data_IF_947387362597
#
_entry.id   IF_947387362597
#
_cell.length_a   1.000
_cell.length_b   1.000
_cell.length_c   1.000
_cell.angle_alpha   90.00
_cell.angle_beta   90.00
_cell.angle_gamma   90.00
#
_symmetry.space_group_name_H-M   'P 1'
#
loop_
_entity.id
_entity.type
_entity.pdbx_description
1 polymer ?
#
# COMPACT_ATOMS: atom_id res chain seq x y z
N UNK A 1 18.81 -22.77 -4.17
CA UNK A 1 18.68 -21.85 -3.63
C UNK A 1 19.16 -22.15 -1.85
N UNK A 2 20.23 -20.81 -1.75
CA UNK A 2 21.03 -20.56 -0.44
C UNK A 2 20.09 -20.81 0.91
N UNK A 3 20.40 -20.92 1.60
CA UNK A 3 19.71 -21.26 3.02
C UNK A 3 18.88 -19.22 3.46
N UNK A 4 20.06 -19.03 3.30
CA UNK A 4 19.45 -17.37 3.13
C UNK A 4 18.49 -16.80 2.39
N UNK A 5 18.27 -17.11 1.15
CA UNK A 5 17.25 -16.84 0.21
C UNK A 5 16.10 -17.37 0.84
N UNK A 6 15.64 -18.75 1.54
CA UNK A 6 15.01 -19.45 2.18
C UNK A 6 14.26 -18.39 3.21
N UNK A 7 15.01 -18.34 4.56
CA UNK A 7 15.04 -17.44 5.05
C UNK A 7 14.06 -15.57 4.79
N UNK A 8 14.76 -15.32 3.30
CA UNK A 8 14.05 -14.19 2.83
C UNK A 8 13.14 -14.09 2.41
N UNK A 9 13.21 -15.24 1.56
CA UNK A 9 11.13 -15.52 1.07
C UNK A 9 10.17 -15.44 2.25
N UNK A 10 10.52 -16.34 3.47
CA UNK A 10 9.78 -16.47 4.44
C UNK A 10 9.47 -15.10 5.35
N UNK A 11 10.67 -14.49 5.53
CA UNK A 11 10.18 -12.98 6.11
C UNK A 11 9.39 -12.23 5.37
N UNK A 12 9.65 -12.08 3.72
CA UNK A 12 8.44 -11.29 2.76
C UNK A 12 7.26 -12.15 2.77
N UNK A 13 7.01 -13.08 3.02
CA UNK A 13 5.30 -13.65 2.64
C UNK A 13 4.89 -13.43 4.14
N UNK A 14 5.94 -13.83 5.23
CA UNK A 14 5.52 -13.71 6.25
C UNK A 14 4.77 -11.72 6.92
N UNK A 15 5.72 -10.85 5.94
CA UNK A 15 5.12 -9.25 5.90
C UNK A 15 3.60 -9.10 5.14
N UNK A 16 4.07 -9.67 3.88
CA UNK A 16 2.82 -9.37 3.44
C UNK A 16 1.42 -9.66 3.90
N UNK A 17 1.38 -11.25 4.78
CA UNK A 17 0.40 -11.61 5.64
C UNK A 17 -0.01 -10.89 6.41
N UNK A 18 0.91 -10.28 7.72
CA UNK A 18 1.09 -9.43 8.47
C UNK A 18 -0.10 -7.97 7.87
N UNK A 19 0.45 -7.86 6.75
CA UNK A 19 -0.16 -6.67 6.23
C UNK A 19 -2.27 -6.75 5.98
N UNK A 20 -2.36 -8.36 5.06
CA UNK A 20 -3.38 -8.27 5.45
C UNK A 20 -4.62 -8.52 6.54
N UNK A 21 -3.72 -8.69 7.64
CA UNK A 21 -3.98 -9.09 9.26
C UNK A 21 -4.58 -7.73 9.20
N UNK A 22 -4.07 -6.49 8.95
CA UNK A 22 -3.89 -5.08 9.70
C UNK A 22 -5.18 -4.65 8.62
N UNK A 23 -5.15 -5.55 7.21
CA UNK A 23 -6.55 -4.82 6.18
C UNK A 23 -8.24 -5.70 6.56
N UNK A 24 -7.47 -6.84 7.28
CA UNK A 24 -8.97 -7.41 7.82
C UNK A 24 -9.33 -6.83 9.31
N UNK A 25 -8.56 -6.20 9.98
CA UNK A 25 -9.01 -5.65 11.41
C UNK A 25 -9.47 -4.07 10.68
N UNK A 26 -8.92 -3.32 9.53
CA UNK A 26 -9.74 -2.31 9.22
C UNK A 26 -11.09 -2.66 8.71
N UNK A 27 -11.11 -3.54 7.99
CA UNK A 27 -12.85 -3.67 7.49
C UNK A 27 -13.34 -4.77 8.58
N UNK A 28 -13.18 -4.71 10.01
CA UNK A 28 -13.41 -5.02 11.14
C UNK A 28 -14.34 -3.59 11.89
N UNK A 29 -13.63 -2.91 11.21
CA UNK A 29 -13.75 -1.67 11.88
C UNK A 29 -14.79 -0.68 11.26
N UNK A 30 -15.41 -1.29 10.09
CA UNK A 30 -16.50 -0.87 9.20
C UNK A 30 -17.85 0.18 9.82
N UNK A 31 -17.80 1.02 9.74
CA UNK A 31 -19.12 2.18 10.64
C UNK A 31 -18.70 2.52 12.19
N UNK A 32 -17.59 1.58 12.81
CA UNK A 32 -16.95 2.33 13.89
C UNK A 32 -16.55 4.04 14.04
N UNK A 33 -15.93 3.95 12.99
CA UNK A 33 -14.88 5.30 13.21
C UNK A 33 -15.07 5.82 11.17
N UNK A 34 -15.12 7.31 10.92
CA UNK A 34 -14.28 7.55 9.95
C UNK A 34 -13.21 7.23 9.23
N UNK A 35 -13.28 6.52 8.20
CA UNK A 35 -12.15 6.46 7.45
C UNK A 35 -10.64 7.13 7.46
N UNK A 36 -10.51 8.20 7.54
CA UNK A 36 -9.87 9.25 7.44
C UNK A 36 -9.59 9.51 8.70
N UNK A 37 -9.94 9.44 9.69
CA UNK A 37 -9.87 9.56 11.41
C UNK A 37 -8.58 8.43 11.41
N UNK A 38 -9.43 7.32 11.58
CA UNK A 38 -8.67 5.83 11.74
C UNK A 38 -7.26 6.06 11.05
N UNK A 39 -6.87 6.86 9.66
CA UNK A 39 -6.07 6.81 9.35
C UNK A 39 -5.41 7.63 9.81
N UNK A 40 -6.00 9.03 10.37
CA UNK A 40 -4.96 10.04 10.69
C UNK A 40 -4.37 9.28 12.20
N UNK A 41 -4.73 8.88 12.96
CA UNK A 41 -4.71 7.75 14.16
C UNK A 41 -3.25 6.90 13.59
N UNK A 42 -3.50 6.25 12.51
CA UNK A 42 -2.01 5.36 12.48
C UNK A 42 -1.09 6.50 12.04
N UNK A 43 -1.09 6.88 11.55
CA UNK A 43 0.14 7.54 10.80
C UNK A 43 0.56 8.48 11.70
N UNK A 44 -0.82 9.37 12.84
CA UNK A 44 -0.22 9.55 13.76
C UNK A 44 0.88 9.01 14.59
N UNK A 45 0.37 7.91 15.56
CA UNK A 45 1.00 6.97 15.94
C UNK A 45 2.39 7.00 15.12
N UNK A 46 2.42 6.28 14.09
CA UNK A 46 3.95 6.23 13.52
C UNK A 46 4.47 7.28 13.70
N UNK A 47 3.84 8.59 13.23
CA UNK A 47 5.10 9.68 13.28
C UNK A 47 5.47 9.96 14.37
N UNK A 48 4.58 9.73 15.63
CA UNK A 48 5.66 10.11 16.68
C UNK A 48 6.50 8.95 17.47
N UNK A 49 6.38 7.84 17.50
CA UNK A 49 7.35 6.66 17.60
C UNK A 49 8.43 6.92 16.40
N UNK A 50 8.23 7.01 14.97
CA UNK A 50 9.53 7.35 14.28
C UNK A 50 10.21 8.30 14.32
N UNK A 51 9.55 9.21 14.95
CA UNK A 51 10.45 10.78 15.27
C UNK A 51 11.07 10.56 16.45
N UNK A 52 10.46 9.69 17.37
CA UNK A 52 11.24 9.68 18.58
C UNK A 52 12.79 8.49 18.61
N UNK A 53 12.28 7.88 17.48
CA UNK A 53 13.53 6.76 17.32
C UNK A 53 14.60 7.83 16.56
N UNK A 54 13.92 8.55 15.77
CA UNK A 54 14.84 9.45 14.79
C UNK A 54 15.68 10.81 16.18
N UNK A 55 14.72 11.30 16.73
CA UNK A 55 15.25 12.12 17.64
C UNK A 55 16.84 11.72 18.60
N UNK A 56 16.24 9.91 19.17
CA UNK A 56 17.49 9.54 19.66
C UNK A 56 18.54 9.14 18.56
N UNK A 57 18.08 9.10 17.60
CA UNK A 57 19.76 8.45 16.57
C UNK A 57 20.62 9.67 16.02
N UNK A 58 20.07 10.50 15.78
CA UNK A 58 20.29 11.62 15.18
C UNK A 58 19.92 12.87 15.76
N UNK A 59 19.27 12.96 16.63
CA UNK A 59 19.35 14.60 17.40
C UNK A 59 18.03 14.70 16.77
N UNK A 60 17.34 15.86 17.54
CA UNK A 60 15.98 16.74 17.36
C UNK A 60 15.65 17.88 15.66
N UNK A 61 17.35 18.08 15.92
CA UNK A 61 17.76 18.92 14.46
C UNK A 61 17.23 17.94 12.97
N UNK A 62 17.57 16.74 13.59
CA UNK A 62 17.14 15.79 12.23
C UNK A 62 15.54 15.58 12.03
N UNK A 63 14.69 15.92 13.08
CA UNK A 63 13.28 16.12 12.97
C UNK A 63 12.58 17.10 12.23
N UNK A 64 13.16 17.85 12.30
CA UNK A 64 13.23 19.53 11.81
C UNK A 64 13.67 19.91 10.42
N UNK A 65 14.74 19.05 10.03
CA UNK A 65 15.41 19.37 8.37
C UNK A 65 14.17 18.53 7.47
N UNK A 66 13.44 18.91 7.43
CA UNK A 66 12.53 18.11 5.69
C UNK A 66 13.65 17.87 4.60
N UNK A 67 14.20 16.98 4.20
CA UNK A 67 14.81 16.57 3.18
C UNK A 67 14.00 16.53 1.71
N UNK A 68 14.48 17.38 1.08
CA UNK A 68 13.11 17.75 -0.60
C UNK A 68 11.89 17.91 -0.16
N UNK A 69 11.36 18.96 1.01
CA UNK A 69 10.50 19.03 1.20
C UNK A 69 8.99 18.78 -0.16
N UNK A 70 9.10 19.52 -0.78
CA UNK A 70 7.95 19.21 -2.04
C UNK A 70 7.62 17.83 -1.73
N UNK A 71 9.28 17.14 -2.24
CA UNK A 71 8.58 15.08 -2.52
C UNK A 71 8.24 14.41 -1.26
N UNK A 72 8.50 15.42 -0.26
CA UNK A 72 8.04 14.52 0.95
C UNK A 72 6.21 14.54 1.41
N UNK A 73 5.91 15.96 0.74
CA UNK A 73 4.54 16.16 0.69
C UNK A 73 3.45 15.27 -0.88
N UNK A 74 4.39 15.56 -1.67
CA UNK A 74 3.75 14.26 -2.63
C UNK A 74 3.77 12.95 -2.23
N UNK A 75 4.59 12.55 -1.38
CA UNK A 75 4.31 11.23 -1.02
C UNK A 75 4.05 11.16 0.30
N UNK A 76 3.46 12.30 1.34
CA UNK A 76 2.32 12.00 2.08
C UNK A 76 1.22 12.05 1.68
N UNK A 77 0.80 12.96 0.70
CA UNK A 77 -0.42 13.01 -0.02
C UNK A 77 -0.98 11.57 -1.14
N UNK A 78 -0.18 11.26 -1.60
CA UNK A 78 -0.32 9.58 -2.31
C UNK A 78 -0.35 8.66 -1.28
N UNK A 79 0.27 8.31 -0.18
CA UNK A 79 0.48 7.86 0.82
C UNK A 79 -1.45 7.95 1.72
N UNK A 80 -1.62 9.02 1.99
CA UNK A 80 -2.68 9.40 2.20
C UNK A 80 -4.15 9.01 1.49
N UNK A 81 -3.86 9.24 0.17
CA UNK A 81 -5.17 9.19 -0.88
C UNK A 81 -5.68 7.51 -0.80
N UNK A 82 -4.25 6.64 -0.77
CA UNK A 82 -4.26 5.51 -1.04
C UNK A 82 -4.69 4.84 0.02
N UNK A 83 -4.14 5.23 1.39
CA UNK A 83 -4.88 4.71 2.84
C UNK A 83 -6.50 5.17 2.90
N UNK A 84 -6.97 6.16 2.81
CA UNK A 84 -8.23 6.59 2.68
C UNK A 84 -8.84 5.72 1.50
N UNK A 85 -8.30 5.55 0.30
CA UNK A 85 -9.28 4.59 -0.45
C UNK A 85 -9.65 3.47 -0.52
N UNK A 86 -8.45 2.75 0.12
CA UNK A 86 -8.30 1.29 0.75
C UNK A 86 -9.05 1.37 1.96
N UNK A 87 -9.15 2.48 2.62
CA UNK A 87 -10.13 1.65 4.06
C UNK A 87 -11.40 1.84 3.57
N UNK A 88 -11.79 2.85 3.02
CA UNK A 88 -12.98 2.61 2.43
C UNK A 88 -13.42 1.34 1.46
N UNK A 89 -12.71 1.01 0.55
CA UNK A 89 -12.82 -0.21 -0.42
C UNK A 89 -13.06 -1.11 0.88
N UNK A 90 -12.41 -1.50 1.59
CA UNK A 90 -12.46 -2.80 2.21
C UNK A 90 -13.88 -2.75 3.41
N UNK A 91 -14.80 -1.86 3.40
CA UNK A 91 -15.96 -2.04 4.34
C UNK A 91 -16.78 -2.18 2.83
N UNK A 92 -16.47 -1.66 1.98
CA UNK A 92 -17.79 -1.43 0.80
C UNK A 92 -17.51 -2.90 -0.16
N UNK A 93 -16.37 -3.81 -0.41
CA UNK A 93 -16.18 -4.80 -0.85
C UNK A 93 -15.05 -6.09 -0.38
N UNK A 94 -15.35 -7.18 -0.85
CA UNK A 94 -14.26 -8.09 -0.49
C UNK A 94 -13.25 -7.62 0.13
N UNK A 95 -12.80 -8.43 0.53
CA UNK A 95 -10.97 -8.10 0.99
C UNK A 95 -9.80 -8.71 0.18
N UNK A 96 -10.20 -10.00 -0.64
CA UNK A 96 -9.61 -10.23 -1.41
C UNK A 96 -9.79 -9.50 -2.85
N UNK A 97 -10.41 -9.10 -3.27
CA UNK A 97 -10.90 -8.45 -4.07
C UNK A 97 -10.57 -7.20 -4.48
N UNK A 98 -10.82 -6.54 -3.38
CA UNK A 98 -10.02 -4.58 -3.13
C UNK A 98 -8.14 -5.17 -2.89
N UNK A 99 -7.70 -6.12 -2.66
CA UNK A 99 -6.48 -6.33 -2.38
C UNK A 99 -6.16 -7.00 -3.79
N UNK A 100 -6.89 -7.54 -4.75
CA UNK A 100 -6.68 -8.09 -6.36
C UNK A 100 -6.41 -6.49 -7.07
N UNK A 101 -6.71 -5.81 -6.94
CA UNK A 101 -7.04 -4.63 -7.63
C UNK A 101 -5.94 -3.85 -7.48
N UNK A 102 -5.47 -3.88 -6.13
CA UNK A 102 -4.30 -3.08 -5.91
C UNK A 102 -2.95 -3.60 -6.49
N UNK A 103 -2.97 -4.68 -7.29
CA UNK A 103 -1.57 -5.63 -7.62
C UNK A 103 -1.79 -4.73 -8.83
N UNK A 104 -2.41 -4.24 -9.64
CA UNK A 104 -2.11 -3.36 -10.71
C UNK A 104 -1.22 -2.54 -10.64
N UNK A 105 -0.92 -1.93 -9.37
CA UNK A 105 0.82 -1.05 -8.80
C UNK A 105 1.04 -1.04 -9.56
N UNK A 106 2.52 -2.33 -10.34
CA UNK A 106 3.14 -2.71 -10.47
C UNK A 106 3.04 -1.40 -12.24
N UNK A 107 1.91 -1.97 -12.55
CA UNK A 107 2.20 -1.77 -13.97
C UNK A 107 1.51 -0.28 -13.50
N UNK A 108 0.85 0.32 -13.15
CA UNK A 108 0.78 1.65 -13.07
C UNK A 108 2.05 2.40 -13.12
N UNK A 109 2.78 1.62 -11.51
CA UNK A 109 4.10 2.22 -12.25
C UNK A 109 5.00 2.74 -13.48
N UNK A 110 4.93 1.46 -14.06
CA UNK A 110 5.31 1.15 -15.37
C UNK A 110 5.07 2.56 -16.00
N UNK A 111 4.22 2.80 -16.03
CA UNK A 111 3.70 4.10 -17.11
C UNK A 111 3.59 5.34 -16.52
N UNK A 112 3.59 5.19 -15.07
CA UNK A 112 4.18 6.86 -14.56
C UNK A 112 5.90 6.87 -14.32
N UNK A 113 6.31 6.36 -14.46
CA UNK A 113 7.80 6.30 -14.59
C UNK A 113 8.59 6.53 -16.01
N UNK A 114 7.24 6.07 -17.27
CA UNK A 114 7.97 6.57 -19.03
C UNK A 114 7.83 7.62 -18.54
N UNK A 115 6.66 8.47 -17.94
CA UNK A 115 5.96 9.91 -18.10
C UNK A 115 6.89 10.68 -17.19
N UNK A 116 7.39 10.34 -16.06
CA UNK A 116 7.79 11.42 -15.26
C UNK A 116 9.06 11.11 -14.93
N UNK A 117 9.68 9.83 -15.09
CA UNK A 117 11.29 9.84 -15.23
C UNK A 117 11.65 9.82 -16.89
N UNK A 118 11.15 10.06 -17.76
CA UNK A 118 12.06 9.34 -19.12
C UNK A 118 12.21 8.12 -19.75
N UNK A 119 11.65 7.09 -18.58
CA UNK A 119 11.83 5.96 -18.75
C UNK A 119 11.04 4.97 -20.31
N UNK A 120 11.68 4.51 -21.34
CA UNK A 120 11.33 3.94 -22.13
C UNK A 120 9.93 2.99 -21.94
N UNK A 121 9.01 3.16 -22.59
CA UNK A 121 7.99 2.27 -22.47
C UNK A 121 7.93 1.26 -23.34
N UNK A 122 8.01 0.34 -22.56
CA UNK A 122 8.53 -1.49 -23.43
C UNK A 122 6.72 -1.57 -24.05
N UNK A 123 7.09 -2.27 -25.07
CA UNK A 123 5.96 -2.90 -25.30
C UNK A 123 5.00 -4.17 -24.60
N UNK A 124 6.08 -4.76 -24.02
CA UNK A 124 6.00 -5.69 -23.13
C UNK A 124 5.64 -5.12 -21.65
N UNK A 125 5.79 -4.01 -21.64
CA UNK A 125 4.76 -3.70 -20.08
C UNK A 125 3.80 -3.02 -20.60
N UNK A 126 3.34 -1.99 -21.99
CA UNK A 126 1.94 -1.74 -22.03
C UNK A 126 1.28 -3.10 -22.19
N UNK A 127 1.51 -4.16 -22.58
CA UNK A 127 0.70 -5.50 -23.16
C UNK A 127 -0.05 -6.10 -21.70
N UNK A 128 1.32 -6.30 -20.79
CA UNK A 128 1.20 -6.45 -19.23
C UNK A 128 -0.09 -5.63 -18.40
N UNK A 129 0.17 -4.30 -19.16
CA UNK A 129 -0.89 -3.10 -18.28
C UNK A 129 -2.15 -3.43 -18.38
N UNK A 130 -2.74 -3.57 -19.96
CA UNK A 130 -3.39 -3.81 -21.06
C UNK A 130 -4.30 -5.03 -20.59
N UNK A 131 -3.43 -6.08 -20.06
CA UNK A 131 -3.82 -7.29 -20.14
C UNK A 131 -4.29 -7.45 -18.81
N UNK A 132 -3.27 -6.73 -17.38
CA UNK A 132 -3.60 -6.64 -16.32
C UNK A 132 -5.07 -5.99 -16.05
N UNK A 133 -5.41 -4.83 -16.79
CA UNK A 133 -6.83 -3.90 -16.61
C UNK A 133 -8.05 -4.96 -16.71
N UNK A 134 -7.96 -5.72 -18.16
CA UNK A 134 -8.86 -6.62 -18.23
C UNK A 134 -8.92 -7.56 -16.56
N UNK A 135 -8.12 -7.44 -16.24
CA UNK A 135 -8.50 -8.18 -14.73
C UNK A 135 -9.12 -8.05 -14.23
N UNK A 136 -8.93 -6.41 -14.31
CA UNK A 136 -9.84 -5.58 -13.45
C UNK A 136 -10.65 -5.41 -13.40
N UNK A 137 -11.08 -4.95 -14.38
CA UNK A 137 -12.80 -5.04 -15.09
C UNK A 137 -13.47 -6.13 -14.78
N UNK A 138 -13.10 -7.91 -14.90
CA UNK A 138 -13.70 -8.95 -14.14
C UNK A 138 -13.83 -9.14 -12.98
N UNK A 139 -12.55 -8.53 -11.77
CA UNK A 139 -13.03 -8.49 -10.35
C UNK A 139 -13.75 -7.04 -10.11
N UNK A 140 -14.15 -6.09 -11.03
CA UNK A 140 -14.78 -5.01 -10.70
C UNK A 140 -16.54 -5.64 -10.91
N UNK A 141 -16.68 -6.37 -11.48
CA UNK A 141 -17.61 -6.12 -12.21
C UNK A 141 -18.99 -6.18 -11.75
N UNK A 142 -18.99 -7.45 -10.19
CA UNK A 142 -19.97 -7.59 -9.76
C UNK A 142 -20.44 -6.23 -8.47
N UNK A 143 -19.25 -5.73 -7.91
CA UNK A 143 -18.88 -4.50 -7.31
C UNK A 143 -19.12 -3.61 -7.65
N UNK A 144 -19.22 -3.02 -9.11
CA UNK A 144 -19.80 -2.05 -9.67
C UNK A 144 -20.75 -2.12 -10.24
N UNK A 145 -21.50 -3.19 -9.86
CA UNK A 145 -23.29 -2.92 -9.95
C UNK A 145 -23.97 -2.73 -8.59
N UNK A 146 -23.20 -3.24 -7.59
CA UNK A 146 -23.86 -2.95 -6.32
C UNK A 146 -23.40 -1.40 -5.76
N UNK A 147 -21.86 -1.18 -5.87
CA UNK A 147 -21.91 0.22 -5.17
C UNK A 147 -21.06 1.08 -6.24
N UNK A 148 -21.28 1.11 -7.08
CA UNK A 148 -21.03 2.02 -8.12
C UNK A 148 -19.56 2.27 -8.52
N UNK A 149 -19.45 3.74 -8.60
CA UNK A 149 -17.92 4.17 -8.46
C UNK A 149 -17.22 4.08 -7.18
N UNK A 150 -17.49 4.08 -6.45
CA UNK A 150 -16.82 3.27 -4.96
C UNK A 150 -16.09 2.23 -5.20
N UNK A 151 -16.35 1.24 -6.25
CA UNK A 151 -15.81 0.19 -7.07
C UNK A 151 -14.35 0.46 -7.25
N UNK A 152 -13.95 1.47 -7.96
CA UNK A 152 -12.55 1.77 -8.56
C UNK A 152 -11.76 2.68 -7.05
N UNK A 153 -12.52 2.50 -5.62
CA UNK A 153 -11.07 3.14 -4.69
C UNK A 153 -10.30 2.01 -5.12
N UNK A 154 -10.10 0.83 -4.64
CA UNK A 154 -8.73 0.07 -5.34
C UNK A 154 -7.61 0.45 -5.93
N UNK A 155 -8.35 0.39 -6.52
CA UNK A 155 -7.52 1.07 -8.30
C UNK A 155 -6.82 2.19 -8.36
N UNK A 156 -7.68 3.80 -7.52
CA UNK A 156 -7.77 4.48 -6.95
C UNK A 156 -6.08 4.55 -6.05
N UNK A 157 -6.15 3.54 -5.02
CA UNK A 157 -5.16 2.94 -3.94
C UNK A 157 -4.15 2.81 -5.11
N UNK A 158 -4.12 2.02 -6.03
CA UNK A 158 -3.09 1.37 -6.55
C UNK A 158 -2.29 2.58 -7.52
N UNK A 159 -2.89 3.40 -8.16
CA UNK A 159 -2.92 4.51 -8.81
C UNK A 159 -2.41 5.47 -7.75
N UNK A 160 -2.07 6.11 -6.42
CA UNK A 160 -1.45 6.72 -5.48
C UNK A 160 -0.43 6.37 -4.83
N UNK A 161 -0.22 4.76 -4.94
CA UNK A 161 1.07 4.30 -4.69
C UNK A 161 1.79 4.02 -5.58
N UNK A 162 1.54 4.18 -6.59
CA UNK A 162 2.43 4.19 -8.21
C UNK A 162 3.17 5.60 -7.73
N UNK A 163 2.31 6.86 -8.08
CA UNK A 163 2.98 7.79 -7.35
C UNK A 163 3.88 7.83 -6.42
N UNK A 164 3.51 7.30 -5.18
CA UNK A 164 4.44 7.12 -3.75
C UNK A 164 5.46 6.49 -4.19
N UNK A 165 5.97 5.41 -5.39
CA UNK A 165 6.45 4.41 -5.83
C UNK A 165 7.42 5.69 -6.74
N UNK A 166 6.66 6.67 -7.35
CA UNK A 166 7.72 7.29 -8.80
C UNK A 166 8.36 8.41 -7.24
N UNK A 167 7.77 8.88 -6.65
CA UNK A 167 8.34 10.05 -5.40
C UNK A 167 9.47 9.51 -4.72
N UNK A 168 9.11 7.91 -4.39
CA UNK A 168 10.54 7.49 -3.84
C UNK A 168 11.59 7.75 -4.33
N UNK A 169 11.30 6.82 -5.64
CA UNK A 169 12.68 6.86 -6.44
C UNK A 169 13.38 8.58 -6.54
N UNK A 170 12.74 9.60 -6.92
CA UNK A 170 12.82 10.59 -7.31
C UNK A 170 13.52 11.38 -5.79
N UNK A 171 13.40 11.12 -4.62
CA UNK A 171 13.78 10.91 -3.49
C UNK A 171 15.17 10.29 -3.16
N UNK A 172 15.62 9.56 -3.69
CA UNK A 172 16.42 8.25 -3.53
C UNK A 172 18.04 9.58 -3.33
N UNK A 173 18.70 8.58 -2.49
CA UNK A 173 19.95 9.75 -1.60
C UNK A 173 19.42 10.65 -0.47
N UNK A 174 18.15 11.39 -0.50
CA UNK A 174 17.79 12.37 0.03
C UNK A 174 17.91 12.22 1.70
N UNK A 175 18.08 10.79 2.27
CA UNK A 175 17.91 10.63 3.68
C UNK A 175 18.44 9.11 3.79
N UNK A 176 18.47 8.76 5.05
CA UNK A 176 18.17 7.22 5.68
C UNK A 176 16.91 6.78 5.66
N UNK A 177 16.89 5.64 5.53
CA UNK A 177 14.99 4.85 5.69
C UNK A 177 14.32 5.45 6.75
N UNK A 178 14.67 5.31 7.60
CA UNK A 178 14.00 6.06 8.64
C UNK A 178 14.00 7.22 8.32
N UNK A 179 14.51 8.47 8.21
CA UNK A 179 14.25 9.57 7.78
C UNK A 179 13.35 9.99 6.86
N UNK A 180 13.22 9.09 5.80
CA UNK A 180 12.32 9.32 4.60
C UNK A 180 10.78 8.26 5.06
N UNK A 181 10.94 7.42 5.64
CA UNK A 181 10.03 6.64 6.28
C UNK A 181 8.99 8.09 7.52
N UNK A 182 9.83 8.61 8.20
CA UNK A 182 9.85 9.65 9.64
C UNK A 182 8.82 10.77 8.87
N UNK A 183 9.18 11.35 7.43
CA UNK A 183 8.38 12.72 7.10
C UNK A 183 7.27 11.90 6.39
N UNK A 184 7.36 10.68 5.65
CA UNK A 184 5.96 10.41 5.12
C UNK A 184 4.84 10.04 6.60
N UNK A 185 5.27 10.01 7.16
CA UNK A 185 4.40 9.47 8.35
C UNK A 185 3.84 11.29 8.54
N UNK A 186 4.75 11.88 9.02
CA UNK A 186 4.47 13.22 9.71
C UNK A 186 3.51 13.90 8.07
N UNK A 187 3.75 13.81 7.23
CA UNK A 187 2.92 14.82 5.71
C UNK A 187 1.58 14.22 5.81
N UNK A 188 1.58 12.39 6.03
CA UNK A 188 0.38 11.69 5.73
C UNK A 188 -0.42 12.36 7.05
N UNK A 189 0.13 12.66 8.19
CA UNK A 189 -0.86 12.34 9.29
C UNK A 189 -1.11 13.76 9.14
N UNK A 190 -0.86 14.97 8.88
CA UNK A 190 -1.08 15.91 8.69
C UNK A 190 -1.95 16.33 7.90
N UNK A 191 -2.03 15.72 6.72
CA UNK A 191 -2.88 15.69 5.25
C UNK A 191 -4.53 14.37 5.88
N UNK A 192 -4.08 13.51 6.38
CA UNK A 192 -4.95 12.97 6.91
C UNK A 192 -6.15 13.39 8.17
N UNK A 193 -5.46 14.33 8.73
CA UNK A 193 -6.10 15.17 10.22
C UNK A 193 -6.66 16.54 9.53
N UNK A 194 -6.46 17.02 8.47
CA UNK A 194 -7.01 17.69 7.77
C UNK A 194 -8.41 17.28 7.19
N UNK A 195 -8.31 16.31 6.41
CA UNK A 195 -9.12 15.31 5.21
C UNK A 195 -10.14 15.32 7.03
N UNK A 196 -9.58 14.69 7.79
CA UNK A 196 -10.76 14.30 9.33
C UNK A 196 -11.27 15.34 9.64
N UNK A 197 -10.91 16.90 9.77
CA UNK A 197 -11.47 17.76 9.87
C UNK A 197 -12.73 18.30 8.96
N UNK A 198 -12.05 18.44 7.97
CA UNK A 198 -12.97 18.67 6.55
C UNK A 198 -14.20 17.52 6.27
N UNK A 199 -13.97 16.57 6.65
CA UNK A 199 -14.79 15.07 6.74
C UNK A 199 -16.15 16.01 7.86
N UNK A 200 -15.60 16.00 9.08
CA UNK A 200 -16.43 16.28 9.77
C UNK A 200 -17.28 17.75 9.86
N UNK A 201 -16.84 18.46 9.10
CA UNK A 201 -17.49 19.78 8.49
C UNK A 201 -18.13 19.53 7.16
N UNK A 202 -18.70 18.74 6.55
CA UNK A 202 -18.52 18.29 5.38
C UNK A 202 -20.67 18.24 5.07
N UNK A 203 -20.72 18.13 6.09
CA UNK A 203 -22.46 17.49 6.89
C UNK A 203 -22.58 16.11 6.05
N UNK A 204 -21.56 15.16 5.74
CA UNK A 204 -21.90 13.92 5.51
C UNK A 204 -21.76 13.21 6.92
N UNK A 205 -22.57 12.32 7.04
CA UNK A 205 -22.78 11.73 7.80
C UNK A 205 -21.97 10.76 8.37
N UNK A 206 -21.25 9.78 7.63
CA UNK A 206 -20.33 8.84 8.00
C UNK A 206 -18.70 9.72 8.20
N UNK A 207 -18.97 10.49 7.56
CA UNK A 207 -17.70 11.20 8.44
C UNK A 207 -17.65 12.17 9.52
N UNK A 208 -18.55 12.50 9.90
CA UNK A 208 -18.93 13.06 11.59
C UNK A 208 -17.88 12.75 12.19
N UNK A 209 -17.15 13.28 13.47
CA UNK A 209 -16.67 12.78 14.63
C UNK A 209 -16.99 12.60 15.52
N UNK A 210 -16.81 11.46 15.94
CA UNK A 210 -17.26 11.12 17.69
C UNK A 210 -16.08 10.50 18.39
N UNK A 211 -16.41 10.51 19.25
CA UNK A 211 -15.41 9.98 20.30
C UNK A 211 -15.40 8.82 19.78
N UNK A 212 -14.56 7.76 19.40
CA UNK A 212 -14.65 6.06 19.39
C UNK A 212 -14.44 5.62 20.18
N UNK A 213 -14.90 3.73 20.87
CA UNK A 213 -14.75 3.49 21.81
C UNK A 213 -13.53 3.04 22.02
N UNK A 214 -12.80 2.61 23.44
CA UNK A 214 -11.53 2.74 23.23
C UNK A 214 -10.55 1.65 22.67
N UNK A 215 -11.36 0.34 22.48
CA UNK A 215 -11.38 -0.34 21.59
C UNK A 215 -10.76 -0.34 20.14
N UNK A 216 -11.43 0.55 19.44
CA UNK A 216 -11.14 1.31 17.91
C UNK A 216 -9.97 1.81 18.18
N UNK A 217 -9.39 2.65 19.14
CA UNK A 217 -8.01 3.47 19.12
C UNK A 217 -7.38 1.80 19.64
N UNK A 218 -7.52 1.33 20.04
CA UNK A 218 -6.29 -0.61 20.26
C UNK A 218 -6.47 -0.97 19.20
N UNK A 219 -7.49 -1.04 18.15
CA UNK A 219 -7.35 -2.10 16.96
C UNK A 219 -6.66 -0.95 16.06
N UNK A 220 -6.03 0.62 16.16
CA UNK A 220 -5.72 1.74 15.12
C UNK A 220 -4.36 1.35 15.71
N UNK A 221 -3.92 1.28 16.82
CA UNK A 221 -2.57 0.92 17.49
C UNK A 221 -2.10 -0.45 17.09
N UNK A 222 -3.57 -1.15 16.58
CA UNK A 222 -2.34 -2.89 16.30
C UNK A 222 -1.99 -2.76 14.87
N UNK A 223 -2.77 -1.84 14.04
CA UNK A 223 -3.10 -1.85 12.26
C UNK A 223 -1.30 -0.61 12.41
N UNK A 224 -0.70 0.03 13.14
CA UNK A 224 -0.07 0.80 13.19
C UNK A 224 1.63 -0.19 13.58
N UNK A 225 1.26 -0.63 14.40
CA UNK A 225 2.61 -1.91 14.76
C UNK A 225 2.46 -2.49 13.55
N UNK A 226 1.18 -3.37 13.50
CA UNK A 226 1.42 -4.56 12.19
C UNK A 226 2.02 -3.70 11.48
N UNK A 227 1.66 -2.89 10.85
CA UNK A 227 2.23 -2.41 9.54
C UNK A 227 3.86 -2.24 9.42
N UNK A 228 3.67 -1.63 10.76
CA UNK A 228 5.56 -1.74 11.03
C UNK A 228 6.56 -2.58 11.45
N UNK A 229 6.28 -4.00 11.94
CA UNK A 229 6.18 -5.33 11.98
C UNK A 229 6.17 -5.94 10.17
N UNK A 230 5.20 -5.45 9.22
CA UNK A 230 5.13 -6.01 8.13
C UNK A 230 6.47 -5.42 7.09
N UNK A 231 6.39 -4.19 7.55
CA UNK A 231 7.26 -3.27 6.54
C UNK A 231 8.86 -3.94 6.69
N UNK A 232 9.09 -3.92 8.48
CA UNK A 232 10.83 -4.61 8.57
C UNK A 232 10.42 -6.14 7.98
N UNK A 233 9.65 -7.09 8.04
CA UNK A 233 10.27 -8.18 7.76
C UNK A 233 10.17 -7.92 6.39
N UNK A 234 9.66 -7.26 5.72
CA UNK A 234 9.70 -7.44 4.49
C UNK A 234 10.96 -7.11 4.01
N UNK A 235 11.65 -5.66 4.84
CA UNK A 235 12.99 -5.07 4.78
C UNK A 235 14.26 -6.21 4.48
N UNK A 236 13.92 -6.94 6.03
CA UNK A 236 14.83 -7.98 6.07
C UNK A 236 14.81 -9.14 5.44
N UNK A 237 13.67 -9.50 4.58
CA UNK A 237 13.95 -10.64 3.37
C UNK A 237 13.71 -9.84 2.10
N UNK A 238 14.10 -8.77 1.61
CA UNK A 238 14.79 -8.23 0.55
C UNK A 238 16.06 -7.87 0.52
N UNK A 239 16.97 -7.72 1.81
CA UNK A 239 17.98 -7.89 1.68
C UNK A 239 18.51 -8.96 1.71
N UNK A 240 17.95 -10.09 2.66
CA UNK A 240 18.44 -11.49 2.54
C UNK A 240 18.48 -11.94 1.19
N UNK A 241 17.59 -12.06 0.61
CA UNK A 241 17.28 -12.83 -1.15
C UNK A 241 17.09 -11.96 -2.13
N UNK A 242 17.53 -10.83 -1.97
CA UNK A 242 17.74 -9.42 -2.65
C UNK A 242 15.69 -9.61 -3.38
N UNK A 243 15.36 -7.96 -4.34
CA UNK A 243 14.35 -7.72 -4.33
C UNK A 243 13.73 -8.39 -5.28
N UNK A 244 14.26 -8.45 -6.49
CA UNK A 244 13.66 -9.36 -8.00
C UNK A 244 13.78 -10.44 -7.07
N UNK A 245 14.42 -11.31 -6.64
CA UNK A 245 13.83 -13.00 -6.04
C UNK A 245 12.58 -13.07 -5.18
N UNK A 246 12.09 -11.75 -4.18
CA UNK A 246 11.10 -11.44 -3.12
C UNK A 246 9.91 -11.30 -3.90
N UNK A 247 10.16 -9.94 -5.36
CA UNK A 247 8.83 -9.99 -5.74
C UNK A 247 7.43 -10.42 -5.90
N UNK A 248 7.50 -11.71 -6.29
CA UNK A 248 6.49 -12.90 -6.60
C UNK A 248 5.76 -13.22 -5.04
N UNK A 249 6.68 -12.84 -3.65
CA UNK A 249 5.60 -12.67 -2.39
C UNK A 249 4.99 -12.08 -2.18
N UNK A 250 4.94 -11.48 -2.82
CA UNK A 250 3.58 -10.02 -2.78
C UNK A 250 2.28 -10.62 -3.01
N UNK A 251 1.76 -11.51 -4.25
CA UNK A 251 1.22 -12.50 -4.13
C UNK A 251 0.58 -12.94 -3.00
N UNK A 252 1.67 -13.49 -1.67
CA UNK A 252 0.90 -13.98 -0.74
C UNK A 252 0.05 -13.08 0.21
N UNK A 253 0.18 -11.89 0.16
CA UNK A 253 -0.81 -11.28 0.59
C UNK A 253 -2.21 -11.33 0.38
N UNK A 254 -2.51 -11.82 -1.17
CA UNK A 254 -3.83 -12.09 -1.79
C UNK A 254 -4.31 -13.51 -1.25
N UNK A 255 -3.28 -14.42 -0.82
CA UNK A 255 -3.57 -15.32 -0.54
C UNK A 255 -4.13 -15.59 1.03
N UNK A 256 -3.43 -14.46 1.79
CA UNK A 256 -3.74 -14.44 3.48
C UNK A 256 -5.20 -13.24 3.37
N UNK A 257 -5.49 -12.59 2.53
CA UNK A 257 -6.30 -11.54 2.31
C UNK A 257 -7.88 -12.70 1.95
N UNK A 258 -7.98 -13.27 0.87
CA UNK A 258 -8.56 -14.74 0.57
C UNK A 258 -9.29 -15.48 2.28
N UNK A 259 -8.06 -16.12 2.79
CA UNK A 259 -7.82 -16.68 4.03
C UNK A 259 -8.83 -15.93 5.14
N UNK A 260 -8.49 -15.13 5.05
CA UNK A 260 -9.11 -13.66 5.71
C UNK A 260 -10.71 -13.22 6.00
N UNK A 261 -10.62 -13.23 5.11
CA UNK A 261 -11.65 -13.03 4.11
C UNK A 261 -13.03 -13.89 4.29
N UNK A 262 -12.64 -14.99 4.07
CA UNK A 262 -13.22 -16.05 3.97
C UNK A 262 -13.50 -16.53 5.68
N UNK A 263 -12.37 -16.42 6.30
CA UNK A 263 -12.76 -17.03 7.46
C UNK A 263 -13.84 -15.71 8.75
N UNK A 264 -13.08 -14.45 8.56
CA UNK A 264 -13.79 -13.86 9.20
C UNK A 264 -15.43 -12.95 9.07
N UNK A 265 -14.96 -12.96 7.82
CA UNK A 265 -16.50 -12.23 7.18
C UNK A 265 -17.18 -13.49 5.97
N UNK A 266 -16.88 -14.33 6.08
CA UNK A 266 -17.87 -14.92 5.01
C UNK A 266 -17.86 -15.19 3.19
N UNK A 267 -16.72 -14.25 3.00
CA UNK A 267 -16.28 -13.94 1.64
C UNK A 267 -15.35 -14.85 0.81
N UNK A 268 -16.19 -15.16 -0.35
CA UNK A 268 -15.99 -16.29 -1.47
C UNK A 268 -15.74 -15.44 -2.39
N UNK A 269 -14.64 -15.74 -3.26
CA UNK A 269 -14.39 -14.87 -4.43
C UNK A 269 -15.21 -15.72 -5.23
N UNK A 270 -16.14 -14.90 -6.49
CA UNK A 270 -16.56 -15.75 -7.52
C UNK A 270 -15.73 -16.32 -8.65
N UNK A 271 -16.21 -17.07 -9.39
CA UNK A 271 -14.91 -17.72 -10.58
C UNK A 271 -14.48 -16.49 -11.18
N UNK A 272 -15.64 -15.76 -11.96
CA UNK A 272 -14.89 -14.52 -12.29
C UNK A 272 -13.74 -13.29 -11.81
N UNK A 273 -14.04 -13.30 -10.27
CA UNK A 273 -13.20 -12.41 -9.79
C UNK A 273 -11.71 -13.60 -9.24
N UNK A 274 -12.23 -14.21 -9.17
CA UNK A 274 -10.43 -15.43 -9.29
C UNK A 274 -9.97 -15.50 -10.72
N UNK A 275 -10.95 -15.52 -11.76
CA UNK A 275 -10.14 -15.39 -12.92
C UNK A 275 -9.46 -13.95 -13.53
N UNK A 276 -10.38 -12.95 -12.60
CA UNK A 276 -9.39 -11.17 -12.52
C UNK A 276 -8.35 -11.43 -12.19
N UNK A 277 -8.05 -11.96 -11.07
CA UNK A 277 -7.12 -12.01 -9.98
C UNK A 277 -6.17 -13.08 -10.61
N UNK A 278 -6.15 -14.34 -11.70
CA UNK A 278 -5.26 -14.89 -11.86
C UNK A 278 -4.31 -14.23 -13.28
N UNK A 279 -5.12 -13.43 -14.05
CA UNK A 279 -5.00 -12.62 -15.09
C UNK A 279 -4.16 -11.39 -14.60
N UNK A 280 -4.43 -10.73 -13.65
CA UNK A 280 -3.76 -9.28 -12.89
C UNK A 280 -2.34 -9.99 -12.42
N UNK A 281 -2.43 -11.64 -11.48
CA UNK A 281 -0.78 -11.81 -11.35
C UNK A 281 0.07 -12.12 -12.42
N UNK A 282 -1.10 -13.19 -13.21
CA UNK A 282 0.30 -13.31 -14.39
C UNK A 282 0.35 -12.19 -15.48
N UNK A 283 -0.18 -10.94 -15.86
CA UNK A 283 0.46 -10.14 -15.96
C UNK A 283 1.28 -9.36 -14.65
N UNK A 284 1.32 -9.25 -13.48
CA UNK A 284 2.37 -8.69 -12.80
C UNK A 284 3.43 -9.36 -12.61
N UNK A 285 3.47 -10.91 -13.11
CA UNK A 285 4.70 -11.99 -12.78
C UNK A 285 5.53 -11.74 -14.28
N UNK A 286 4.74 -11.48 -15.59
CA UNK A 286 5.31 -11.20 -16.62
C UNK A 286 5.80 -10.08 -16.83
N UNK A 287 6.04 -8.89 -15.89
CA UNK A 287 6.43 -7.28 -15.79
C UNK A 287 7.31 -7.82 -15.21
N UNK A 288 7.57 -8.87 -13.96
CA UNK A 288 8.74 -8.85 -13.03
C UNK A 288 9.41 -9.60 -13.87
N UNK A 289 9.09 -11.00 -14.66
CA UNK A 289 10.39 -11.86 -15.17
C UNK A 289 10.78 -10.93 -16.52
N UNK A 290 9.99 -9.68 -16.91
CA UNK A 290 10.50 -9.08 -18.04
C UNK A 290 11.58 -8.28 -17.38
N UNK A 291 11.55 -7.59 -16.41
CA UNK A 291 12.82 -6.37 -15.96
C UNK A 291 13.66 -7.74 -15.07
N UNK A 292 13.27 -8.54 -14.55
CA UNK A 292 14.48 -9.28 -14.10
C UNK A 292 15.45 -9.74 -15.12
N UNK A 293 15.25 -9.86 -16.19
CA UNK A 293 16.11 -10.26 -17.53
C UNK A 293 16.84 -9.44 -18.30
N UNK A 294 16.48 -8.13 -17.25
CA UNK A 294 17.67 -6.96 -17.48
C UNK A 294 19.18 -7.07 -16.64
N UNK A 295 20.20 -7.50 -16.98
CA UNK A 295 21.63 -7.21 -16.20
C UNK A 295 21.52 -5.45 -16.11
N UNK A 296 21.72 -5.27 -14.59
CA UNK A 296 21.74 -3.98 -13.98
C UNK A 296 22.75 -3.31 -14.91
N UNK A 297 22.20 -2.16 -15.89
CA UNK A 297 23.26 -0.81 -16.34
C UNK A 297 23.97 -0.60 -15.50
N UNK A 298 25.63 -0.82 -16.03
CA UNK A 298 26.80 -0.77 -15.06
C UNK A 298 26.03 0.98 -14.72
N UNK A 299 27.01 0.66 -13.24
CA UNK A 299 26.84 2.49 -12.70
C UNK A 299 27.76 3.04 -13.26
N UNK A 300 27.41 4.05 -14.04
CA UNK A 300 28.31 5.03 -14.33
C UNK A 300 29.53 5.56 -13.66
N UNK A 301 30.75 5.77 -13.64
CA UNK A 301 31.34 5.94 -12.71
C UNK A 301 31.32 7.37 -12.18
#
# INVERSE_FOLDING_TARGET
MQQSDRAGLACVLAGFSTLSIGDAVVKSMAGLWPAPAMAATRYLLAAIVLSAILARRSGWSAVWRMPRARLQWVRGLAVSLATMAMFTALWLMPLAEATTITFTQPMITALLAAVFLGERLRPAAMVATLVGFLGVVLVLRPNFLEIGLAALLPLLTAASMAVLMIANRASAGAGTALVMQTYVSITASVVLLAATVAGHFSGVAELQMHWPAWHVFARCAFIAFSATVAHWLIYLGTEKAGAATVAPMTYGQLLAATLLGWVFFGEMPDAMALLGAAIIIGAGLYLWRINRMRKPAKAIP
#
